data_IF_337145766833
#
_entry.id   IF_337145766833
#
_cell.length_a   1.000
_cell.length_b   1.000
_cell.length_c   1.000
_cell.angle_alpha   90.00
_cell.angle_beta   90.00
_cell.angle_gamma   90.00
#
_symmetry.space_group_name_H-M   'P 1'
#
loop_
_entity.id
_entity.type
_entity.pdbx_description
1 polymer ?
#
# COMPACT_ATOMS: atom_id res chain seq x y z
N UNK A 1 27.67 -74.18 -28.78
CA UNK A 1 27.61 -72.70 -29.47
C UNK A 1 26.42 -71.87 -29.83
N UNK A 2 26.34 -70.91 -29.26
CA UNK A 2 25.91 -69.61 -29.61
C UNK A 2 24.12 -69.84 -29.86
N UNK A 3 23.34 -69.41 -28.55
CA UNK A 3 21.98 -68.95 -28.75
C UNK A 3 21.92 -67.35 -28.00
N UNK A 4 21.52 -66.87 -29.00
CA UNK A 4 20.80 -65.58 -28.75
C UNK A 4 19.71 -65.21 -28.00
N UNK A 5 20.74 -64.53 -27.07
CA UNK A 5 19.68 -63.48 -25.81
C UNK A 5 19.18 -61.94 -26.53
N UNK A 6 18.36 -61.50 -27.18
CA UNK A 6 18.04 -59.96 -27.47
C UNK A 6 17.86 -59.67 -26.09
N UNK A 7 18.03 -58.71 -25.74
CA UNK A 7 17.58 -57.58 -24.72
C UNK A 7 16.69 -56.84 -24.75
N UNK A 8 15.39 -56.56 -24.73
CA UNK A 8 14.04 -55.92 -24.72
C UNK A 8 15.13 -55.02 -24.27
N UNK A 9 14.88 -53.43 -24.52
CA UNK A 9 14.51 -52.20 -23.97
C UNK A 9 12.79 -51.63 -23.99
N UNK A 10 12.91 -52.25 -22.34
CA UNK A 10 11.56 -51.49 -21.77
C UNK A 10 11.30 -49.98 -21.80
N UNK A 11 10.68 -49.72 -22.46
CA UNK A 11 10.08 -48.19 -22.56
C UNK A 11 9.45 -47.44 -20.69
N UNK A 12 10.59 -46.95 -20.27
CA UNK A 12 10.25 -46.64 -18.91
C UNK A 12 8.74 -45.56 -19.36
N UNK A 13 7.63 -45.98 -18.21
CA UNK A 13 6.84 -45.06 -18.40
C UNK A 13 6.93 -43.76 -18.08
N UNK A 14 6.44 -42.60 -18.74
CA UNK A 14 6.11 -41.55 -18.69
C UNK A 14 6.13 -40.82 -17.08
N UNK A 15 7.20 -40.08 -16.81
CA UNK A 15 7.19 -39.69 -14.88
C UNK A 15 5.90 -39.11 -14.99
N UNK A 16 4.93 -39.52 -13.75
CA UNK A 16 3.53 -38.85 -13.28
C UNK A 16 4.34 -37.40 -13.02
N UNK A 17 3.50 -36.03 -13.57
CA UNK A 17 3.76 -35.45 -12.92
C UNK A 17 3.70 -34.58 -12.37
N UNK A 18 4.30 -33.93 -11.39
CA UNK A 18 4.26 -33.52 -10.05
C UNK A 18 2.77 -32.43 -9.89
N UNK A 19 2.19 -32.68 -8.67
CA UNK A 19 1.40 -31.71 -8.09
C UNK A 19 1.64 -30.42 -7.90
N UNK A 20 2.89 -30.08 -8.33
CA UNK A 20 3.59 -28.64 -7.82
C UNK A 20 3.69 -27.90 -9.59
N UNK A 21 3.65 -29.14 -10.80
CA UNK A 21 4.18 -28.16 -12.02
C UNK A 21 2.48 -27.98 -12.41
N UNK A 22 1.26 -29.13 -12.30
CA UNK A 22 0.34 -28.87 -12.20
C UNK A 22 -0.31 -27.71 -11.75
N UNK A 23 -0.21 -27.26 -10.66
CA UNK A 23 -0.66 -25.87 -9.73
C UNK A 23 0.29 -24.22 -10.32
N UNK A 24 1.32 -24.95 -11.25
CA UNK A 24 2.17 -23.69 -11.61
C UNK A 24 1.50 -23.59 -13.00
N UNK A 25 1.33 -24.35 -13.33
CA UNK A 25 0.81 -23.79 -15.56
C UNK A 25 -0.79 -24.08 -15.14
N UNK A 26 -1.36 -24.12 -14.15
CA UNK A 26 -2.83 -23.54 -13.66
C UNK A 26 -2.97 -22.78 -13.64
N UNK A 27 -1.84 -21.46 -12.86
CA UNK A 27 -1.29 -20.05 -12.33
C UNK A 27 -0.94 -19.59 -13.26
N UNK A 28 -0.51 -20.19 -14.43
CA UNK A 28 0.35 -19.66 -15.43
C UNK A 28 -0.88 -19.04 -16.37
N UNK A 29 -1.92 -20.38 -16.49
CA UNK A 29 -2.99 -19.91 -17.45
C UNK A 29 -4.15 -18.95 -16.64
N UNK A 30 -4.17 -19.31 -15.42
CA UNK A 30 -5.42 -18.38 -15.52
C UNK A 30 -4.53 -16.66 -14.97
N UNK A 31 -3.39 -16.88 -15.10
CA UNK A 31 -2.73 -15.11 -15.38
C UNK A 31 -2.54 -14.91 -16.67
N UNK A 32 -2.99 -15.95 -17.53
CA UNK A 32 -2.86 -15.18 -19.06
C UNK A 32 -4.19 -14.88 -19.71
N UNK A 33 -5.21 -15.79 -18.75
CA UNK A 33 -6.49 -15.58 -19.29
C UNK A 33 -7.35 -14.39 -18.53
N UNK A 34 -6.54 -14.19 -17.37
CA UNK A 34 -6.93 -12.65 -16.32
C UNK A 34 -6.19 -11.67 -17.57
N UNK A 35 -4.73 -12.06 -17.84
CA UNK A 35 -4.35 -10.61 -18.34
C UNK A 35 -4.83 -10.29 -20.05
N UNK A 36 -6.07 -11.09 -20.46
CA UNK A 36 -6.61 -11.30 -21.83
C UNK A 36 -7.81 -10.53 -21.64
N UNK A 37 -8.93 -11.02 -20.81
CA UNK A 37 -9.88 -10.33 -19.96
C UNK A 37 -9.47 -8.85 -19.93
N UNK A 38 -8.29 -8.32 -19.26
CA UNK A 38 -7.83 -7.21 -18.68
C UNK A 38 -7.05 -6.39 -20.24
N UNK A 39 -6.75 -6.65 -21.01
CA UNK A 39 -6.27 -6.49 -22.17
C UNK A 39 -7.46 -5.92 -22.91
N UNK A 40 -8.53 -6.80 -22.82
CA UNK A 40 -9.58 -6.16 -23.50
C UNK A 40 -10.46 -4.97 -23.22
N UNK A 41 -10.36 -4.98 -22.09
CA UNK A 41 -10.67 -4.16 -21.12
C UNK A 41 -9.68 -2.02 -21.10
N UNK A 42 -8.70 -2.63 -21.14
CA UNK A 42 -7.68 -1.24 -21.27
C UNK A 42 -7.29 -0.95 -22.29
N UNK A 43 -7.77 -1.78 -23.56
CA UNK A 43 -7.49 -1.57 -25.07
C UNK A 43 -8.48 -0.33 -25.14
N UNK A 44 -9.44 -0.21 -24.65
CA UNK A 44 -10.40 1.18 -24.88
C UNK A 44 -9.89 2.32 -24.05
N UNK A 45 -8.61 2.32 -23.77
CA UNK A 45 -8.06 3.26 -22.71
C UNK A 45 -6.62 3.58 -23.02
N UNK A 46 -6.42 4.95 -23.47
CA UNK A 46 -4.64 5.27 -23.93
C UNK A 46 -4.13 5.56 -22.71
N UNK A 47 -2.59 6.01 -22.81
CA UNK A 47 -2.25 6.45 -21.68
C UNK A 47 -2.72 7.75 -20.86
N UNK A 48 -3.19 8.74 -21.90
CA UNK A 48 -3.37 9.81 -21.14
C UNK A 48 -5.22 9.66 -20.23
N UNK A 49 -5.45 8.38 -20.41
CA UNK A 49 -6.74 8.41 -19.55
C UNK A 49 -6.45 7.58 -18.82
N UNK A 50 -5.52 7.05 -18.70
CA UNK A 50 -4.61 6.03 -17.23
C UNK A 50 -4.55 7.18 -16.72
N UNK A 51 -3.41 8.28 -16.69
CA UNK A 51 -2.79 9.01 -16.36
C UNK A 51 -4.00 10.29 -15.99
N UNK A 52 -4.84 10.10 -15.97
CA UNK A 52 -6.20 10.83 -15.69
C UNK A 52 -6.40 10.35 -14.73
N UNK A 53 -6.85 9.39 -14.54
CA UNK A 53 -7.23 8.21 -13.51
C UNK A 53 -6.37 8.12 -12.31
N UNK A 54 -5.36 8.31 -12.49
CA UNK A 54 -4.18 8.26 -11.56
C UNK A 54 -3.99 9.70 -11.23
N UNK A 55 -4.18 10.44 -11.72
CA UNK A 55 -4.22 12.21 -11.42
C UNK A 55 -5.92 12.35 -10.20
N UNK A 56 -6.75 11.72 -10.88
CA UNK A 56 -8.41 11.85 -10.24
C UNK A 56 -8.23 10.83 -8.92
N UNK A 57 -7.31 10.14 -8.80
CA UNK A 57 -7.04 9.23 -7.86
C UNK A 57 -6.31 9.58 -6.58
N UNK A 58 -4.75 10.61 -6.92
CA UNK A 58 -4.47 11.47 -5.93
C UNK A 58 -4.86 12.72 -5.84
N UNK A 59 -6.43 12.85 -6.02
CA UNK A 59 -6.79 14.08 -5.24
C UNK A 59 -7.91 13.47 -4.42
N UNK A 60 -8.13 12.14 -3.98
CA UNK A 60 -9.28 11.33 -3.00
C UNK A 60 -8.42 10.56 -2.04
N UNK A 61 -7.34 10.23 -2.30
CA UNK A 61 -7.08 8.95 -2.14
C UNK A 61 -6.12 8.80 -0.72
N UNK A 62 -6.38 8.61 0.23
CA UNK A 62 -6.00 8.48 1.58
C UNK A 62 -5.33 7.09 2.06
N UNK A 63 -3.75 6.85 2.29
CA UNK A 63 -3.04 5.77 2.03
C UNK A 63 -3.16 5.82 3.81
N UNK A 64 -3.56 5.04 4.57
CA UNK A 64 -3.44 4.75 6.01
C UNK A 64 -2.57 3.35 6.32
N UNK A 65 -1.69 3.80 7.37
CA UNK A 65 -0.41 3.42 7.82
C UNK A 65 -0.59 2.75 9.53
N UNK A 66 -0.19 1.94 9.71
CA UNK A 66 -0.54 1.50 11.16
C UNK A 66 -0.55 -0.14 11.26
N UNK A 67 -0.26 -0.83 12.72
CA UNK A 67 -0.49 -2.04 13.12
C UNK A 67 -1.70 -2.38 12.68
N UNK A 68 -2.32 -3.65 12.88
CA UNK A 68 -3.13 -4.47 12.65
C UNK A 68 -3.75 -5.63 13.90
N UNK A 69 -3.26 -5.05 14.81
CA UNK A 69 -3.70 -5.37 16.05
C UNK A 69 -4.98 -5.28 16.72
N UNK A 70 -6.11 -5.53 17.24
CA UNK A 70 -7.57 -5.48 17.39
C UNK A 70 -7.61 -3.94 18.09
N UNK A 71 -6.62 -3.35 18.79
CA UNK A 71 -6.80 -2.46 19.56
C UNK A 71 -6.22 -1.20 18.46
N UNK A 72 -5.05 -1.46 17.76
CA UNK A 72 -4.86 -0.71 16.58
C UNK A 72 -5.57 -1.02 15.96
N UNK A 73 -6.17 -1.35 15.06
CA UNK A 73 -7.10 -1.29 13.77
C UNK A 73 -8.69 -0.56 14.49
N UNK A 74 -8.79 -0.87 15.28
CA UNK A 74 -10.31 0.33 15.95
C UNK A 74 -9.89 1.49 15.45
N UNK A 75 -8.14 1.94 16.07
CA UNK A 75 -7.63 3.24 15.71
C UNK A 75 -7.64 3.65 14.37
N UNK A 76 -7.47 2.93 13.65
CA UNK A 76 -7.34 2.57 11.94
C UNK A 76 -8.89 3.01 11.39
N UNK A 77 -9.54 1.97 11.92
CA UNK A 77 -10.91 1.93 11.63
C UNK A 77 -12.02 3.46 12.19
N UNK A 78 -11.17 3.80 13.18
CA UNK A 78 -11.36 5.65 13.48
C UNK A 78 -11.38 6.58 12.48
N UNK A 79 -9.87 6.62 12.02
CA UNK A 79 -9.39 7.26 10.79
C UNK A 79 -10.25 7.26 9.82
N UNK A 80 -10.61 6.00 9.06
CA UNK A 80 -11.05 5.61 8.33
C UNK A 80 -12.51 6.37 7.48
N UNK A 81 -13.38 6.03 9.19
CA UNK A 81 -14.90 6.41 9.34
C UNK A 81 -14.50 8.19 9.24
N UNK A 82 -13.65 8.65 9.86
CA UNK A 82 -13.89 9.89 10.32
C UNK A 82 -13.53 10.67 8.68
N UNK A 83 -12.47 10.33 7.73
CA UNK A 83 -12.07 10.48 6.48
C UNK A 83 -13.70 10.49 5.52
N UNK A 84 -14.19 9.51 5.87
CA UNK A 84 -15.36 9.40 4.95
C UNK A 84 -16.35 10.39 5.12
N UNK A 85 -16.43 10.53 6.58
CA UNK A 85 -17.29 11.87 7.05
C UNK A 85 -16.87 13.50 6.81
N UNK A 86 -15.99 13.63 5.58
CA UNK A 86 -15.76 14.67 5.53
C UNK A 86 -16.49 15.09 4.15
N UNK A 87 -16.62 16.32 4.26
CA UNK A 87 -17.40 17.04 3.04
C UNK A 87 -16.15 17.08 1.58
N UNK A 88 -15.18 16.51 1.92
CA UNK A 88 -14.15 16.39 1.11
C UNK A 88 -14.07 15.38 0.03
N UNK A 89 -14.85 13.86 0.50
CA UNK A 89 -15.08 13.18 -0.29
C UNK A 89 -14.08 12.06 -0.01
N UNK A 90 -13.12 11.70 0.85
CA UNK A 90 -11.62 11.08 0.98
C UNK A 90 -11.93 10.24 0.76
N UNK A 91 -10.86 9.10 0.17
CA UNK A 91 -11.27 7.44 -0.08
C UNK A 91 -9.64 6.99 0.66
N UNK A 92 -10.14 6.23 1.36
CA UNK A 92 -9.31 5.81 2.67
C UNK A 92 -9.17 4.21 2.04
N UNK A 93 -7.55 4.46 1.53
CA UNK A 93 -7.17 3.20 1.77
C UNK A 93 -6.53 2.64 2.24
N UNK A 94 -7.44 1.46 3.36
CA UNK A 94 -6.69 0.69 4.45
C UNK A 94 -6.27 -0.54 3.64
N UNK A 95 -5.01 -0.75 4.24
CA UNK A 95 -4.56 -2.34 3.72
C UNK A 95 -4.25 -3.67 5.07
N UNK A 96 -5.50 -4.29 5.08
CA UNK A 96 -5.15 -5.39 5.89
C UNK A 96 -4.43 -6.66 5.66
N UNK A 97 -3.26 -6.59 5.76
CA UNK A 97 -2.04 -7.56 5.45
C UNK A 97 -2.59 -8.97 5.26
N UNK A 98 -3.11 -9.83 5.16
CA UNK A 98 -3.18 -11.09 4.71
C UNK A 98 -2.28 -10.85 3.27
N UNK A 99 -1.17 -11.19 3.67
CA UNK A 99 0.03 -11.18 2.86
C UNK A 99 -0.70 -11.89 1.30
N UNK A 100 -0.70 -11.14 0.24
CA UNK A 100 -0.78 -12.02 -0.80
C UNK A 100 0.94 -12.72 -1.30
N UNK A 101 0.30 -14.41 -1.86
CA UNK A 101 1.77 -14.88 -1.51
C UNK A 101 2.54 -14.77 -2.42
N UNK A 102 2.39 -13.86 -3.41
CA UNK A 102 3.13 -13.30 -4.70
C UNK A 102 3.75 -12.03 -4.69
N UNK A 103 3.57 -11.14 -3.93
CA UNK A 103 4.02 -9.41 -4.26
C UNK A 103 4.88 -9.28 -2.54
N UNK A 104 5.83 -8.63 -2.76
CA UNK A 104 6.62 -8.01 -1.80
C UNK A 104 5.60 -6.40 -1.41
N UNK A 105 5.47 -6.78 0.15
CA UNK A 105 4.49 -5.88 0.79
C UNK A 105 4.58 -4.38 0.74
N UNK A 106 5.93 -3.87 0.71
CA UNK A 106 6.73 -2.80 0.65
C UNK A 106 6.34 -2.33 -1.10
N UNK A 107 6.38 -3.28 -2.75
CA UNK A 107 6.25 -2.78 -3.28
C UNK A 107 4.54 -2.42 -3.82
N UNK A 108 3.58 -3.14 -2.59
CA UNK A 108 2.54 -3.04 -2.75
C UNK A 108 1.84 -1.54 -2.18
N UNK A 109 2.69 -1.16 -0.98
CA UNK A 109 2.59 -0.12 -0.34
C UNK A 109 3.35 1.60 -1.18
N UNK A 110 4.02 0.68 -1.93
CA UNK A 110 4.42 2.16 -3.18
C UNK A 110 3.82 2.49 -4.02
N UNK A 111 3.50 1.69 -4.21
CA UNK A 111 2.30 1.57 -5.57
C UNK A 111 1.01 2.29 -5.08
N UNK A 112 -0.04 2.31 -3.97
CA UNK A 112 -0.51 3.26 -2.88
C UNK A 112 -0.48 4.38 -2.90
N UNK A 113 0.75 4.88 -2.30
CA UNK A 113 1.79 5.95 -1.88
C UNK A 113 1.61 7.06 -2.93
N UNK A 114 2.32 6.09 -4.46
CA UNK A 114 2.08 7.00 -5.39
C UNK A 114 0.66 7.90 -6.35
N UNK A 115 -0.16 7.10 -5.83
CA UNK A 115 -1.42 7.69 -6.04
C UNK A 115 -2.44 8.51 -4.92
N UNK A 116 -1.70 8.45 -3.47
CA UNK A 116 -2.44 9.23 -2.59
C UNK A 116 -2.48 10.64 -2.89
N UNK A 117 -3.42 10.85 -2.57
CA UNK A 117 -3.58 12.47 -2.10
C UNK A 117 -2.21 12.76 -0.76
N UNK A 118 -1.95 12.11 0.28
CA UNK A 118 -1.90 12.15 1.49
C UNK A 118 -1.32 11.02 1.72
N UNK A 119 -0.46 10.67 3.22
CA UNK A 119 -0.55 9.25 3.89
C UNK A 119 -0.63 9.87 5.37
N UNK A 120 -1.82 8.93 6.21
CA UNK A 120 -1.86 9.26 7.53
C UNK A 120 -0.96 7.83 8.06
N UNK A 121 0.23 7.63 8.71
CA UNK A 121 0.96 6.88 9.36
C UNK A 121 0.78 6.70 10.78
N UNK A 122 0.13 5.55 11.35
CA UNK A 122 0.01 5.70 12.96
C UNK A 122 1.49 5.15 13.52
N UNK A 123 1.94 5.65 13.81
CA UNK A 123 3.67 5.41 14.56
C UNK A 123 2.98 4.30 15.88
N UNK A 124 2.19 4.44 16.30
CA UNK A 124 1.46 3.65 17.63
C UNK A 124 2.23 2.38 17.46
N UNK A 125 3.13 1.16 18.16
CA UNK A 125 3.45 0.28 18.28
C UNK A 125 4.27 -0.36 17.10
N UNK A 126 5.31 0.36 16.71
CA UNK A 126 5.91 0.67 15.93
C UNK A 126 6.80 -0.86 15.28
N UNK A 127 6.31 -1.25 14.42
CA UNK A 127 6.66 -2.68 13.63
C UNK A 127 7.00 -2.83 12.44
N UNK A 128 5.91 -2.02 11.65
CA UNK A 128 6.09 -2.44 10.00
C UNK A 128 5.85 -0.83 9.58
N UNK A 129 5.53 -0.13 10.18
CA UNK A 129 5.44 1.61 9.37
C UNK A 129 6.71 2.42 9.62
N UNK A 130 7.67 2.10 9.97
CA UNK A 130 8.36 2.75 10.30
C UNK A 130 9.63 2.04 9.08
N UNK A 131 9.57 0.95 8.78
CA UNK A 131 10.13 0.51 7.12
C UNK A 131 9.36 0.96 5.93
N UNK A 132 8.23 0.23 6.03
CA UNK A 132 7.16 1.31 5.07
C UNK A 132 7.47 2.57 4.88
N UNK A 133 7.48 3.70 5.69
CA UNK A 133 8.28 5.02 5.25
C UNK A 133 9.62 5.13 5.03
N UNK A 134 10.76 4.43 5.47
CA UNK A 134 11.89 4.26 4.89
C UNK A 134 12.07 4.30 3.32
N UNK A 135 10.21 3.47 2.67
CA UNK A 135 10.83 3.04 1.59
C UNK A 135 9.87 3.85 0.53
N UNK A 136 8.78 4.76 1.20
CA UNK A 136 7.62 5.39 0.86
C UNK A 136 8.41 7.19 0.70
N UNK A 137 8.93 7.33 1.64
CA UNK A 137 8.99 8.86 1.86
C UNK A 137 10.59 9.51 0.63
N UNK A 138 11.72 8.71 0.53
CA UNK A 138 12.48 8.60 -0.80
C UNK A 138 11.66 8.62 -1.82
N UNK A 139 11.03 7.62 -1.94
CA UNK A 139 10.32 7.11 -3.50
C UNK A 139 9.25 8.18 -4.04
N UNK A 140 8.33 8.87 -2.99
CA UNK A 140 7.18 9.72 -3.26
C UNK A 140 7.43 10.93 -2.27
N UNK A 141 8.59 11.96 -2.84
CA UNK A 141 8.88 12.94 -1.82
C UNK A 141 7.95 14.37 -2.09
N UNK A 142 7.05 14.09 -3.04
CA UNK A 142 5.94 15.13 -3.12
C UNK A 142 4.57 14.13 -2.59
N UNK A 143 4.47 13.36 -1.68
CA UNK A 143 3.28 12.98 -1.25
C UNK A 143 3.28 13.17 0.00
N UNK A 144 2.39 14.10 0.76
CA UNK A 144 2.46 14.23 2.68
C UNK A 144 2.01 13.03 2.90
N UNK A 145 3.60 12.94 4.27
CA UNK A 145 3.11 12.03 5.22
C UNK A 145 3.12 12.99 6.49
N UNK A 146 1.73 12.29 7.05
CA UNK A 146 1.13 13.00 8.44
C UNK A 146 0.98 11.55 9.67
N UNK A 147 2.31 11.78 10.21
CA UNK A 147 3.15 10.96 11.75
C UNK A 147 2.04 11.03 12.22
N UNK A 148 1.40 10.03 12.99
CA UNK A 148 0.34 9.70 14.11
C UNK A 148 1.07 9.55 15.47
N UNK A 149 0.90 9.67 16.94
CA UNK A 149 1.20 9.11 17.37
C UNK A 149 0.25 8.93 18.82
N UNK A 150 0.27 7.97 19.65
CA UNK A 150 -0.41 7.96 21.23
C UNK A 150 0.69 8.19 21.71
N UNK A 151 0.01 9.10 22.99
CA UNK A 151 1.01 9.91 23.67
C UNK A 151 1.47 8.89 24.83
N UNK A 152 0.80 7.72 25.31
CA UNK A 152 1.28 6.56 26.04
C UNK A 152 2.88 5.80 25.26
N UNK A 153 3.03 6.64 24.11
CA UNK A 153 4.61 5.73 23.03
C UNK A 153 5.42 7.15 22.79
N UNK A 154 6.22 6.33 22.40
CA UNK A 154 7.58 7.21 22.15
C UNK A 154 7.84 6.91 21.25
N UNK A 155 8.24 8.00 20.21
CA UNK A 155 8.72 8.12 19.21
C UNK A 155 10.11 7.05 18.84
N UNK A 156 10.05 6.38 17.65
CA UNK A 156 10.72 5.64 17.12
C UNK A 156 12.23 6.11 16.79
N UNK A 157 13.20 6.01 17.66
CA UNK A 157 14.56 6.81 17.45
C UNK A 157 15.41 6.44 16.03
N UNK A 158 14.70 5.73 15.17
CA UNK A 158 15.54 5.69 13.81
C UNK A 158 14.71 6.17 12.50
N UNK A 159 13.61 6.53 12.79
CA UNK A 159 12.84 7.80 12.27
C UNK A 159 13.36 8.91 12.01
N UNK A 160 13.79 9.18 12.74
CA UNK A 160 14.02 10.82 12.79
C UNK A 160 14.74 11.36 11.56
N UNK A 161 15.25 10.84 11.05
CA UNK A 161 16.24 11.32 9.58
C UNK A 161 14.65 11.42 8.58
N UNK A 162 14.39 10.06 8.65
CA UNK A 162 12.38 10.37 7.36
C UNK A 162 11.47 11.49 8.16
N UNK A 163 11.63 11.30 9.24
CA UNK A 163 10.79 12.63 10.17
C UNK A 163 10.79 13.60 9.71
N UNK A 164 11.93 13.92 9.44
CA UNK A 164 12.69 15.39 9.06
C UNK A 164 12.67 15.96 7.77
N UNK A 165 11.98 15.00 6.90
CA UNK A 165 11.89 15.34 5.63
C UNK A 165 10.61 16.25 4.87
N UNK A 166 10.71 16.97 4.45
CA UNK A 166 9.84 18.08 3.81
C UNK A 166 8.23 17.63 3.50
N UNK A 167 8.34 16.64 3.12
CA UNK A 167 7.02 16.42 3.09
C UNK A 167 6.52 15.40 4.13
N UNK A 168 7.10 15.39 5.51
CA UNK A 168 6.54 14.78 6.72
C UNK A 168 5.77 15.75 7.47
N UNK A 169 4.96 15.79 7.67
CA UNK A 169 4.14 17.22 8.85
C UNK A 169 4.78 17.05 9.87
N UNK A 170 5.15 18.20 10.41
CA UNK A 170 6.20 18.14 11.91
C UNK A 170 5.18 19.55 12.83
N UNK A 171 5.49 19.49 13.92
CA UNK A 171 5.43 18.03 14.54
C UNK A 171 4.27 17.28 14.75
N UNK A 172 5.14 15.82 14.90
CA UNK A 172 4.52 14.53 14.60
C UNK A 172 2.92 14.74 15.90
N UNK A 173 1.97 14.48 15.04
CA UNK A 173 0.62 14.33 16.03
C UNK A 173 0.47 13.56 16.92
N UNK A 174 0.58 14.17 18.47
CA UNK A 174 -0.21 12.82 19.19
C UNK A 174 -1.35 13.35 19.99
N UNK A 175 -1.74 12.21 19.57
CA UNK A 175 -3.51 11.89 20.31
C UNK A 175 -3.50 11.13 21.66
N UNK A 176 -4.46 10.92 22.54
CA UNK A 176 -4.34 11.05 24.50
C UNK A 176 -4.86 9.38 24.02
N UNK A 177 -5.94 9.12 23.03
CA UNK A 177 -7.20 8.37 22.71
C UNK A 177 -7.95 8.60 21.93
N UNK A 178 -9.15 7.53 21.65
CA UNK A 178 -9.61 7.49 20.47
C UNK A 178 -10.62 8.78 20.25
N UNK A 179 -11.27 9.04 21.55
CA UNK A 179 -11.93 10.56 21.46
C UNK A 179 -11.28 11.95 21.37
N UNK A 180 -9.93 11.72 22.11
CA UNK A 180 -9.11 12.94 21.49
C UNK A 180 -8.96 12.91 20.47
N UNK A 181 -8.60 11.80 19.45
CA UNK A 181 -8.00 11.82 18.27
C UNK A 181 -9.33 11.99 17.09
N UNK A 182 -10.79 12.21 17.69
CA UNK A 182 -11.80 12.45 16.69
C UNK A 182 -12.00 13.97 16.71
N UNK A 183 -11.50 14.39 18.34
CA UNK A 183 -12.02 15.95 18.09
C UNK A 183 -10.73 16.63 17.50
N UNK A 184 -9.41 16.41 17.18
CA UNK A 184 -8.10 17.05 16.85
C UNK A 184 -8.14 16.55 15.18
N UNK A 185 -9.15 15.51 14.54
CA UNK A 185 -9.01 15.39 13.37
C UNK A 185 -9.09 15.96 12.34
N UNK A 186 -9.89 17.25 12.55
CA UNK A 186 -10.11 17.80 11.17
C UNK A 186 -9.05 19.32 11.38
N UNK A 187 -8.61 20.01 12.43
CA UNK A 187 -8.08 20.78 12.60
C UNK A 187 -6.30 20.39 13.06
N UNK A 188 -6.13 19.08 13.49
CA UNK A 188 -4.29 18.98 13.80
C UNK A 188 -3.91 17.80 12.63
N UNK A 189 -4.77 17.02 11.74
CA UNK A 189 -4.50 16.20 10.66
C UNK A 189 -4.83 16.69 9.37
N UNK A 190 -6.41 16.91 9.26
CA UNK A 190 -6.47 17.02 7.71
C UNK A 190 -5.96 18.59 7.46
N UNK A 191 -6.47 19.60 8.10
CA UNK A 191 -6.09 20.93 7.79
C UNK A 191 -4.52 21.05 7.20
N UNK A 192 -3.72 20.53 8.24
CA UNK A 192 -2.05 20.55 8.08
C UNK A 192 -1.93 19.55 7.00
N UNK A 193 -2.28 18.55 6.71
CA UNK A 193 -2.29 17.78 5.63
C UNK A 193 -2.72 18.24 4.26
N UNK A 194 -3.86 19.07 4.41
CA UNK A 194 -3.78 20.20 3.29
C UNK A 194 -2.98 20.84 2.61
N UNK A 195 -2.77 21.95 4.09
CA UNK A 195 -1.60 22.96 3.40
C UNK A 195 -0.22 22.33 3.31
N UNK A 196 0.07 21.02 3.47
CA UNK A 196 1.49 20.42 2.92
C UNK A 196 0.68 20.01 1.52
N UNK A 197 0.11 19.46 1.30
CA UNK A 197 -0.10 18.91 0.37
C UNK A 197 0.08 19.99 -1.10
N UNK A 198 -0.53 21.71 -1.03
CA UNK A 198 -0.73 22.81 -1.55
C UNK A 198 0.39 23.27 -1.55
N UNK A 199 1.39 22.62 -0.77
CA UNK A 199 2.88 23.46 -0.37
C UNK A 199 3.95 22.53 -1.86
N UNK A 200 3.11 21.44 -1.21
CA UNK A 200 4.57 20.11 -2.49
C UNK A 200 3.83 20.40 -3.41
N UNK A 201 2.55 20.42 -4.14
CA UNK A 201 2.20 20.39 -5.69
C UNK A 201 1.08 22.05 -5.60
N UNK A 202 2.32 23.02 -5.68
CA UNK A 202 1.48 24.13 -5.83
C UNK A 202 0.56 24.16 -7.15
N UNK A 203 -0.38 25.29 -7.21
CA UNK A 203 -0.95 24.60 -8.82
C UNK A 203 0.23 25.49 -10.09
N UNK A 204 -0.22 25.21 -10.81
CA UNK A 204 0.90 25.49 -11.75
C UNK A 204 0.02 26.84 -12.43
N UNK A 205 1.03 28.06 -11.88
CA UNK A 205 1.02 29.42 -12.47
C UNK A 205 0.33 29.20 -13.81
N UNK A 206 -0.38 29.14 -14.41
CA UNK A 206 -1.11 29.36 -15.79
C UNK A 206 -0.95 30.89 -15.85
#
# INVERSE_FOLDING_TARGET
MVSHAGRVFGALPPAARSGDDERREAAVAAHAATALRTQRRASRHDAESYQRQLSDMAQVCVLILGRFTDERKAVLDDIRRALTQLDRGYVPILFDFEKAPERDLIESVLRFAGVSRFIIADLSDPKSVPAELQAIVPAHPSVPVIPLIEDSQREYPVSDHILRRESVLQPVVRYRDRAHLQRIFGSEIIEPAERLVARLRPPLLV
#
